data_IF_554432228287
#
_entry.id   IF_554432228287
#
_cell.length_a   1.000
_cell.length_b   1.000
_cell.length_c   1.000
_cell.angle_alpha   90.00
_cell.angle_beta   90.00
_cell.angle_gamma   90.00
#
_symmetry.space_group_name_H-M   'P 1'
#
loop_
_entity.id
_entity.type
_entity.pdbx_description
1 polymer ?
#
# COMPACT_ATOMS: atom_id res chain seq x y z
N UNK A 1 -10.65 15.94 -15.07
CA UNK A 1 -9.56 15.06 -14.43
C UNK A 1 -9.90 13.70 -14.02
N UNK A 2 -9.47 12.72 -14.50
CA UNK A 2 -10.08 11.22 -14.08
C UNK A 2 -8.65 10.49 -13.22
N UNK A 3 -9.13 9.47 -12.70
CA UNK A 3 -8.60 8.41 -12.07
C UNK A 3 -8.17 7.39 -13.47
N UNK A 4 -6.78 7.00 -13.88
CA UNK A 4 -6.38 6.40 -14.35
C UNK A 4 -6.31 4.89 -14.04
N UNK A 5 -5.67 4.49 -12.85
CA UNK A 5 -5.60 3.18 -12.39
C UNK A 5 -6.08 3.31 -10.84
N UNK A 6 -7.22 3.42 -10.55
CA UNK A 6 -7.74 2.93 -9.32
C UNK A 6 -7.06 1.76 -7.97
N UNK A 7 -6.54 2.27 -7.01
CA UNK A 7 -5.57 1.40 -6.18
C UNK A 7 -5.76 1.69 -4.90
N UNK A 8 -4.79 1.42 -3.93
CA UNK A 8 -4.90 0.90 -2.66
C UNK A 8 -5.76 2.17 -2.03
N UNK A 9 -5.70 1.95 -1.13
CA UNK A 9 -7.20 2.44 -0.05
C UNK A 9 -7.08 2.34 1.51
N UNK A 10 -6.63 3.48 2.40
CA UNK A 10 -6.38 3.46 3.63
C UNK A 10 -7.13 4.67 4.28
N UNK A 11 -7.69 4.91 5.31
CA UNK A 11 -7.67 5.97 6.47
C UNK A 11 -6.94 5.31 7.45
N UNK A 12 -6.42 7.02 8.11
CA UNK A 12 -6.29 7.09 9.48
C UNK A 12 -7.28 6.82 10.45
N UNK A 13 -6.47 6.42 11.71
CA UNK A 13 -7.26 5.44 12.72
C UNK A 13 -8.70 6.34 13.63
N UNK A 14 -8.30 7.70 13.22
CA UNK A 14 -9.39 8.36 13.85
C UNK A 14 -10.10 8.83 12.59
N UNK A 15 -9.74 8.01 11.80
CA UNK A 15 -11.28 8.38 10.45
C UNK A 15 -11.52 9.69 9.87
N UNK A 16 -10.13 10.59 9.96
CA UNK A 16 -10.05 12.10 9.34
C UNK A 16 -9.98 12.22 8.23
N UNK A 17 -8.53 11.18 7.60
CA UNK A 17 -8.13 10.99 6.18
C UNK A 17 -8.00 9.99 5.77
N UNK A 18 -8.44 9.99 4.10
CA UNK A 18 -8.59 8.94 3.34
C UNK A 18 -7.41 9.13 2.46
N UNK A 19 -6.90 8.25 1.92
CA UNK A 19 -5.42 7.79 1.45
C UNK A 19 -6.07 7.23 0.46
N UNK A 20 -5.18 7.29 -0.57
CA UNK A 20 -6.07 6.75 -2.24
C UNK A 20 -4.70 6.33 -3.04
N UNK A 21 -4.48 5.52 -3.79
CA UNK A 21 -3.43 5.61 -4.51
C UNK A 21 -3.67 5.33 -5.95
N UNK A 22 -3.36 6.68 -7.23
CA UNK A 22 -4.02 6.45 -8.79
C UNK A 22 -2.15 5.60 -9.26
N UNK A 23 -2.62 4.84 -9.50
CA UNK A 23 -1.29 3.74 -9.95
C UNK A 23 -0.20 4.43 -10.86
N UNK A 24 -1.18 4.58 -12.09
CA UNK A 24 -0.48 4.77 -13.35
C UNK A 24 0.21 6.66 -13.45
N UNK A 25 -0.35 7.12 -12.61
CA UNK A 25 -0.04 8.25 -12.45
C UNK A 25 1.16 8.53 -11.00
N UNK A 26 1.53 6.88 -10.72
CA UNK A 26 2.68 6.76 -9.69
C UNK A 26 2.16 8.26 -8.50
N UNK A 27 1.24 8.14 -8.08
CA UNK A 27 0.76 9.32 -6.60
C UNK A 27 -0.04 8.49 -5.78
N UNK A 28 0.63 8.88 -4.63
CA UNK A 28 -0.93 8.96 -3.42
C UNK A 28 -1.02 10.24 -2.85
N UNK A 29 -2.75 10.73 -3.02
CA UNK A 29 -3.22 11.46 -2.28
C UNK A 29 -3.94 11.26 -1.24
N UNK A 30 -4.30 12.29 -0.55
CA UNK A 30 -4.37 12.35 0.77
C UNK A 30 -5.83 12.86 0.64
N UNK A 31 -7.60 12.80 1.33
CA UNK A 31 -8.28 13.72 1.27
C UNK A 31 -8.54 13.83 2.85
N UNK A 32 -9.50 14.70 3.18
CA UNK A 32 -10.29 15.13 4.63
C UNK A 32 -11.80 14.44 4.27
N UNK A 33 -11.66 13.61 5.25
CA UNK A 33 -12.73 12.47 5.43
C UNK A 33 -13.35 12.72 6.41
N UNK A 34 -15.20 12.57 6.01
CA UNK A 34 -16.14 12.72 6.87
C UNK A 34 -16.58 11.40 6.91
N UNK A 35 -16.30 10.64 8.21
CA UNK A 35 -16.96 9.37 8.69
C UNK A 35 -18.50 9.38 8.89
N UNK A 36 -19.30 10.67 9.26
CA UNK A 36 -20.74 10.58 9.29
C UNK A 36 -21.51 10.79 8.28
N UNK A 37 -21.03 11.65 6.77
CA UNK A 37 -21.39 11.69 5.75
C UNK A 37 -20.98 10.75 4.93
N UNK A 38 -19.85 9.78 5.08
CA UNK A 38 -18.97 8.82 3.89
C UNK A 38 -18.46 9.44 2.63
N UNK A 39 -18.12 11.00 2.82
CA UNK A 39 -17.35 11.67 2.12
C UNK A 39 -16.09 12.33 1.81
N UNK A 40 -15.15 12.07 1.01
CA UNK A 40 -13.74 12.72 0.89
C UNK A 40 -13.91 14.28 -0.34
N UNK A 41 -12.96 15.01 0.56
CA UNK A 41 -12.81 15.98 -0.07
C UNK A 41 -11.44 16.86 0.00
N UNK A 42 -11.40 18.10 -0.42
CA UNK A 42 -9.75 18.52 -0.29
C UNK A 42 -8.56 17.72 -0.76
N UNK A 43 -8.22 16.78 -1.84
CA UNK A 43 -7.70 16.37 -2.51
C UNK A 43 -6.71 16.88 -2.36
N UNK A 44 -5.58 16.43 -1.67
CA UNK A 44 -3.90 17.11 -1.97
C UNK A 44 -2.98 15.68 -2.86
N UNK A 45 -2.16 15.84 -3.30
CA UNK A 45 -0.64 14.85 -3.11
C UNK A 45 -0.08 15.36 -2.08
N UNK A 46 -0.37 13.85 -1.84
CA UNK A 46 1.04 13.21 -0.84
C UNK A 46 2.07 12.86 -0.99
N UNK A 47 2.80 11.86 -1.81
CA UNK A 47 3.33 11.66 -2.21
C UNK A 47 3.40 11.20 -4.00
N UNK A 48 4.42 12.29 -4.75
CA UNK A 48 4.20 12.05 -6.02
C UNK A 48 5.34 11.20 -6.72
N UNK A 49 5.38 10.18 -6.76
CA UNK A 49 6.82 9.34 -6.90
C UNK A 49 7.87 9.81 -7.73
N UNK A 50 7.63 10.34 -8.85
CA UNK A 50 8.08 11.57 -10.22
C UNK A 50 9.29 12.39 -9.60
N UNK A 51 8.89 12.59 -8.24
CA UNK A 51 8.94 13.98 -7.32
C UNK A 51 10.14 13.83 -6.32
N UNK A 52 9.67 12.62 -5.58
CA UNK A 52 9.91 12.27 -4.07
C UNK A 52 11.29 11.92 -4.21
N UNK A 53 12.18 12.27 -3.61
CA UNK A 53 13.30 11.57 -3.66
C UNK A 53 13.38 9.75 -2.53
N UNK A 54 13.95 8.84 -3.01
CA UNK A 54 13.96 7.86 -2.79
C UNK A 54 12.62 6.68 -3.43
N UNK A 55 11.96 7.17 -4.49
CA UNK A 55 10.65 6.55 -5.23
C UNK A 55 10.78 6.50 -6.77
N UNK A 56 11.92 6.98 -6.53
CA UNK A 56 12.71 7.35 -8.38
C UNK A 56 12.51 5.79 -9.02
N UNK A 57 12.52 5.00 -8.43
CA UNK A 57 13.51 3.64 -9.07
C UNK A 57 12.59 2.78 -8.59
N UNK A 58 11.54 2.77 -7.78
CA UNK A 58 10.08 2.12 -7.64
C UNK A 58 9.33 2.36 -8.70
N UNK A 59 8.35 1.15 -9.08
CA UNK A 59 7.50 0.96 -10.65
C UNK A 59 6.31 1.53 -10.14
N UNK A 60 4.80 0.98 -9.82
CA UNK A 60 3.68 1.24 -9.61
C UNK A 60 3.37 1.31 -8.35
N UNK A 61 3.47 2.08 -7.39
CA UNK A 61 2.03 2.14 -6.41
C UNK A 61 1.06 1.06 -6.68
N UNK A 62 0.59 0.35 -6.03
CA UNK A 62 -0.64 -0.86 -6.10
C UNK A 62 -1.42 -0.48 -4.42
N UNK A 63 -1.80 -1.88 -4.10
CA UNK A 63 -2.36 -2.01 -2.94
C UNK A 63 -1.65 -1.43 -1.68
N UNK A 64 -2.58 -0.98 -0.85
CA UNK A 64 -1.66 -0.29 0.62
C UNK A 64 -3.03 -0.43 1.56
N UNK A 65 -1.94 -0.79 2.87
CA UNK A 65 -3.21 -0.75 4.23
C UNK A 65 -2.11 0.41 5.15
N UNK A 66 -2.71 0.17 6.53
CA UNK A 66 -1.87 1.60 7.13
C UNK A 66 -1.79 0.31 8.50
N UNK A 67 -0.84 0.46 9.81
CA UNK A 67 -0.74 0.22 10.51
C UNK A 67 -1.24 0.92 11.94
N UNK A 68 -0.81 0.95 13.06
CA UNK A 68 -1.79 1.26 14.89
C UNK A 68 -1.33 2.70 14.90
N UNK A 69 0.31 2.97 13.97
CA UNK A 69 0.80 3.84 14.46
C UNK A 69 0.43 4.99 13.22
N UNK A 70 -0.19 4.74 12.23
CA UNK A 70 -1.02 5.39 10.74
C UNK A 70 0.32 5.68 9.74
N UNK A 71 1.44 4.55 9.63
CA UNK A 71 2.09 4.22 8.99
C UNK A 71 1.66 3.52 7.80
N UNK A 72 1.79 3.97 6.57
CA UNK A 72 1.22 3.51 5.15
C UNK A 72 2.10 2.36 4.84
N UNK A 73 1.38 1.05 4.60
CA UNK A 73 1.99 0.02 3.76
C UNK A 73 1.72 -0.36 2.43
N UNK A 74 2.71 0.14 1.73
CA UNK A 74 2.44 0.25 0.48
C UNK A 74 3.28 -0.39 -0.89
N UNK A 75 2.70 -1.82 -1.48
CA UNK A 75 2.95 -2.39 -1.98
C UNK A 75 3.57 -1.80 -3.68
N UNK A 76 4.44 -2.61 -3.96
CA UNK A 76 5.18 -1.94 -5.81
C UNK A 76 5.05 -3.25 -6.56
N UNK A 77 3.96 -2.47 -7.49
CA UNK A 77 4.18 -3.48 -8.76
C UNK A 77 5.40 -3.38 -9.54
N UNK A 78 6.10 -4.19 -9.60
CA UNK A 78 7.21 -4.00 -10.46
C UNK A 78 8.33 -3.50 -9.75
N UNK A 79 8.14 -3.44 -8.24
CA UNK A 79 8.94 -2.59 -7.72
C UNK A 79 9.32 -3.83 -6.48
N UNK A 80 8.75 -5.14 -6.44
CA UNK A 80 9.25 -6.58 -5.81
C UNK A 80 9.62 -5.97 -4.59
N UNK A 81 8.46 -5.37 -3.32
CA UNK A 81 8.82 -4.93 -2.24
C UNK A 81 7.34 -4.02 -1.37
N UNK A 82 7.69 -4.34 -0.48
CA UNK A 82 5.87 -3.32 0.63
C UNK A 82 7.23 -2.13 1.13
N UNK A 83 6.71 -1.04 1.23
CA UNK A 83 7.44 0.05 2.21
C UNK A 83 6.43 0.40 3.10
N UNK A 84 6.93 0.65 3.93
CA UNK A 84 6.50 1.30 5.40
C UNK A 84 7.05 2.56 5.69
N UNK A 85 5.95 3.52 4.89
CA UNK A 85 5.85 5.30 4.71
C UNK A 85 5.19 6.34 6.23
N UNK A 86 6.01 6.87 6.53
CA UNK A 86 5.37 8.00 7.12
C UNK A 86 4.59 9.48 6.55
N UNK A 87 3.46 8.64 6.20
CA UNK A 87 2.75 10.36 5.44
C UNK A 87 2.89 11.45 6.06
N UNK A 88 2.87 11.79 6.87
CA UNK A 88 3.30 13.07 7.69
C UNK A 88 4.96 13.37 6.97
N UNK A 89 6.25 12.79 7.10
CA UNK A 89 7.53 13.27 6.71
C UNK A 89 7.92 12.57 5.54
N UNK A 90 7.03 11.97 4.76
CA UNK A 90 7.02 11.40 3.41
C UNK A 90 8.54 10.01 3.14
N UNK A 91 9.16 10.05 4.71
CA UNK A 91 9.79 9.33 5.02
C UNK A 91 9.72 7.74 4.61
N UNK A 92 10.70 7.07 3.81
CA UNK A 92 10.66 5.66 4.08
C UNK A 92 11.00 4.88 5.13
N UNK A 93 10.45 4.19 6.13
CA UNK A 93 11.04 4.17 7.21
C UNK A 93 11.24 2.33 7.62
N UNK A 94 10.89 1.98 6.24
CA UNK A 94 10.70 0.29 6.36
C UNK A 94 10.57 0.12 4.99
N UNK A 95 11.54 -1.17 4.19
CA UNK A 95 11.08 -2.04 2.86
C UNK A 95 11.26 -2.91 3.30
N UNK A 96 10.67 -4.01 2.94
CA UNK A 96 10.48 -5.41 2.68
C UNK A 96 10.27 -5.76 1.49
N UNK A 97 11.44 -6.87 1.04
CA UNK A 97 11.81 -7.36 0.07
C UNK A 97 10.92 -8.25 -0.11
N UNK A 98 10.59 -8.71 -1.44
CA UNK A 98 9.13 -9.69 -1.54
C UNK A 98 9.91 -10.70 -2.47
N UNK A 99 9.95 -12.24 -2.96
CA UNK A 99 10.71 -12.58 -3.80
C UNK A 99 9.72 -13.07 -5.04
N UNK A 100 8.63 -11.94 -5.29
CA UNK A 100 8.11 -11.53 -6.56
C UNK A 100 8.57 -10.37 -7.25
N UNK A 101 8.39 -10.03 -8.39
CA UNK A 101 8.72 -9.00 -9.21
C UNK A 101 7.10 -7.77 -8.71
N UNK A 102 6.06 -8.50 -8.91
CA UNK A 102 4.79 -7.75 -9.23
C UNK A 102 4.26 -8.47 -7.67
N UNK A 103 4.62 -7.34 -6.89
CA UNK A 103 4.01 -7.46 -5.60
C UNK A 103 2.74 -6.55 -5.54
N UNK A 104 1.22 -6.72 -4.99
CA UNK A 104 -0.21 -6.40 -5.34
C UNK A 104 -0.44 -5.82 -4.53
N UNK A 105 -0.78 -6.65 -3.63
CA UNK A 105 -1.60 -5.73 -2.17
C UNK A 105 -0.87 -6.11 -1.06
N UNK A 106 -1.10 -5.72 0.52
CA UNK A 106 -1.13 -6.61 1.56
C UNK A 106 -2.37 -6.17 2.74
N UNK A 107 -2.49 -6.84 3.28
CA UNK A 107 -3.18 -6.67 4.86
C UNK A 107 -2.35 -7.28 5.85
N UNK A 108 -2.73 -6.85 7.32
CA UNK A 108 -2.24 -7.36 8.32
C UNK A 108 -3.20 -8.23 8.82
N UNK A 109 -3.12 -9.28 9.45
CA UNK A 109 -3.70 -10.72 9.71
C UNK A 109 -2.73 -11.49 11.19
N UNK A 110 -3.09 -12.54 11.10
CA UNK A 110 -2.56 -13.27 12.32
C UNK A 110 -3.40 -12.74 13.52
N UNK A 111 -3.41 -13.68 14.90
CA UNK A 111 -3.56 -13.71 15.99
C UNK A 111 -4.00 -11.92 16.69
N UNK A 112 -2.19 -11.45 16.65
CA UNK A 112 -1.86 -10.25 17.02
C UNK A 112 -2.25 -9.24 15.95
N UNK A 113 -2.49 -9.38 14.80
CA UNK A 113 -2.57 -8.64 13.59
C UNK A 113 -1.53 -7.73 13.62
N UNK A 114 -0.49 -9.08 13.38
CA UNK A 114 1.36 -8.89 13.31
C UNK A 114 2.12 -9.53 12.10
N UNK A 115 1.07 -10.62 11.75
CA UNK A 115 1.50 -10.87 10.35
C UNK A 115 1.31 -10.23 9.06
N UNK A 116 1.97 -9.43 8.43
CA UNK A 116 1.58 -9.13 7.26
C UNK A 116 1.67 -9.48 5.80
N UNK A 117 0.29 -10.04 5.49
CA UNK A 117 0.22 -11.06 4.04
C UNK A 117 0.20 -10.09 3.28
N UNK A 118 0.96 -10.57 1.69
CA UNK A 118 1.07 -9.65 1.11
C UNK A 118 0.89 -10.87 -0.26
N UNK A 119 0.17 -10.27 -1.57
CA UNK A 119 -0.20 -10.86 -2.58
C UNK A 119 0.56 -10.42 -3.54
N UNK A 120 0.71 -11.28 -5.05
CA UNK A 120 1.62 -11.07 -5.97
C UNK A 120 1.09 -11.95 -7.47
N UNK A 121 1.62 -11.30 -8.52
CA UNK A 121 1.39 -11.86 -9.46
C UNK A 121 2.54 -12.44 -10.10
N UNK A 122 2.01 -13.47 -11.31
CA UNK A 122 2.77 -13.62 -11.92
C UNK A 122 3.28 -13.23 -13.54
N UNK A 123 2.14 -13.14 -14.03
CA UNK A 123 1.25 -12.74 -15.57
C UNK A 123 2.33 -13.40 -16.80
N UNK A 124 3.50 -13.52 -16.83
CA UNK A 124 4.18 -13.86 -17.41
C UNK A 124 5.23 -15.77 -17.33
N UNK A 125 5.32 -16.27 -18.34
CA UNK A 125 6.23 -17.36 -17.74
C UNK A 125 7.65 -16.97 -17.63
N UNK A 126 7.56 -15.88 -18.40
CA UNK A 126 8.91 -15.24 -18.39
C UNK A 126 9.45 -14.85 -16.34
N UNK A 127 8.28 -14.48 -16.33
CA UNK A 127 8.30 -13.50 -14.62
C UNK A 127 8.82 -14.89 -13.80
N UNK A 128 7.70 -15.83 -14.13
CA UNK A 128 7.74 -17.10 -13.18
C UNK A 128 9.72 -17.40 -13.61
N UNK A 129 9.67 -17.70 -14.41
CA UNK A 129 11.45 -18.08 -14.52
C UNK A 129 12.43 -17.84 -13.82
N UNK A 130 12.61 -15.97 -13.54
CA UNK A 130 13.23 -14.88 -12.60
C UNK A 130 12.77 -15.10 -11.17
N UNK A 131 11.59 -15.01 -11.38
CA UNK A 131 10.88 -15.38 -9.93
C UNK A 131 10.03 -16.86 -9.61
N UNK A 132 10.22 -18.20 -9.00
CA UNK A 132 9.34 -19.06 -9.06
C UNK A 132 8.66 -18.78 -8.67
N UNK A 133 8.20 -17.93 -7.10
CA UNK A 133 7.14 -18.23 -6.26
C UNK A 133 6.02 -16.65 -6.77
N UNK A 134 6.40 -16.31 -8.02
CA UNK A 134 5.31 -15.32 -8.90
C UNK A 134 4.15 -16.03 -8.52
N UNK A 135 3.58 -14.95 -7.84
CA UNK A 135 1.92 -15.10 -7.89
C UNK A 135 1.61 -15.93 -6.78
N UNK A 136 2.10 -16.21 -5.60
CA UNK A 136 1.96 -16.97 -4.42
C UNK A 136 1.75 -15.54 -3.31
N UNK A 137 0.95 -15.91 -2.30
CA UNK A 137 1.04 -15.01 -1.30
C UNK A 137 2.03 -15.71 -0.28
N UNK A 138 2.67 -14.07 0.07
CA UNK A 138 3.86 -14.43 1.81
C UNK A 138 3.14 -13.91 2.51
N UNK A 139 3.57 -14.77 3.51
CA UNK A 139 3.62 -13.84 5.37
C UNK A 139 4.95 -13.06 5.40
N UNK A 140 4.89 -12.27 6.12
CA UNK A 140 5.92 -11.41 6.06
C UNK A 140 5.43 -11.25 8.28
N UNK A 141 6.48 -11.73 8.93
CA UNK A 141 6.69 -12.16 10.45
C UNK A 141 7.84 -11.04 10.67
N UNK A 142 7.73 -10.73 11.87
CA UNK A 142 9.42 -10.12 12.41
C UNK A 142 9.44 -8.47 12.39
N UNK A 143 8.65 -8.06 11.37
CA UNK A 143 8.16 -6.74 11.22
C UNK A 143 8.30 -5.64 12.65
N UNK A 144 7.88 -6.19 13.23
CA UNK A 144 7.47 -5.27 14.39
C UNK A 144 6.69 -4.03 14.96
N UNK A 145 5.18 -4.73 14.20
CA UNK A 145 4.30 -3.53 13.86
C UNK A 145 3.65 -3.86 14.18
N UNK A 146 2.03 -3.44 14.12
CA UNK A 146 0.64 -4.49 14.33
C UNK A 146 -0.32 -3.49 13.19
N UNK A 147 -1.36 -4.46 13.18
CA UNK A 147 -2.42 -3.70 12.07
C UNK A 147 -3.49 -3.11 12.60
N UNK A 148 -4.89 -2.96 11.76
CA UNK A 148 -6.13 -2.31 12.84
C UNK A 148 -7.04 -3.92 11.82
N UNK A 149 -7.96 -4.37 12.92
CA UNK A 149 -8.93 -4.88 12.12
C UNK A 149 -9.47 -4.78 11.21
N UNK A 150 -10.39 -5.06 10.13
CA UNK A 150 -11.03 -4.91 8.85
C UNK A 150 -12.37 -4.68 9.33
N UNK A 151 -12.73 -3.01 8.62
CA UNK A 151 -14.24 -3.11 8.77
C UNK A 151 -14.91 -4.04 7.98
N UNK A 152 -16.02 -4.20 8.27
CA UNK A 152 -17.24 -5.31 7.89
C UNK A 152 -18.09 -3.93 7.26
N UNK A 153 -18.32 -4.71 6.25
CA UNK A 153 -19.42 -3.92 5.39
C UNK A 153 -20.99 -4.21 6.02
N UNK A 154 -21.85 -3.08 5.91
CA UNK A 154 -23.05 -3.25 6.92
C UNK A 154 -24.06 -2.55 5.97
N UNK A 155 -24.85 -3.04 5.68
CA UNK A 155 -25.99 -2.83 4.91
C UNK A 155 -26.93 -1.67 4.89
#
# INVERSE_FOLDING_TARGET
>A
EGISIANGLAWTANNDTMYYIDADCRTIYAYDYNLEEGTASNRRILIDYNKEKGFEDLDLPDGMTIDTENKLWVCHYGGGCVLRIDPATKAILKRVDIPAKHVTSCCFGGPNLDILYVTTAAQTEEIRKNFPEAGAVFAVTDHGCRGLQPYAFND
#
